data_IF_454406671094
#
_entry.id   IF_454406671094
#
_cell.length_a   1.000
_cell.length_b   1.000
_cell.length_c   1.000
_cell.angle_alpha   90.00
_cell.angle_beta   90.00
_cell.angle_gamma   90.00
#
_symmetry.space_group_name_H-M   'P 1'
#
loop_
_entity.id
_entity.type
_entity.pdbx_description
1 polymer ?
#
# COMPACT_ATOMS: atom_id res chain seq x y z
N UNK A 1 -19.23 -12.51 -10.23
CA UNK A 1 -19.76 -11.67 -9.45
C UNK A 1 -21.26 -11.04 -9.74
N UNK A 2 -21.89 -10.90 -8.98
CA UNK A 2 -23.16 -9.72 -8.93
C UNK A 2 -22.72 -8.04 -8.45
N UNK A 3 -22.83 -7.42 -8.59
CA UNK A 3 -22.95 -5.59 -7.72
C UNK A 3 -24.31 -5.25 -6.91
N UNK A 4 -24.05 -6.07 -5.14
CA UNK A 4 -25.46 -5.83 -4.32
C UNK A 4 -25.80 -4.37 -4.73
N UNK A 5 -27.52 -4.36 -4.94
CA UNK A 5 -27.97 -3.09 -4.67
C UNK A 5 -27.46 -2.24 -3.45
N UNK A 6 -27.12 -0.76 -4.10
CA UNK A 6 -26.80 0.04 -3.16
C UNK A 6 -25.48 -0.41 -2.86
N UNK A 7 -24.70 -0.62 -2.92
CA UNK A 7 -22.88 -1.16 -2.98
C UNK A 7 -22.22 -0.04 -3.39
N UNK A 8 -23.17 0.69 -5.32
CA UNK A 8 -22.29 1.24 -5.61
C UNK A 8 -22.52 2.80 -4.97
N UNK A 9 -21.50 3.59 -5.30
CA UNK A 9 -21.78 4.79 -5.05
C UNK A 9 -20.64 5.53 -6.34
N UNK A 10 -20.31 6.54 -6.29
CA UNK A 10 -20.03 7.77 -7.66
C UNK A 10 -19.14 6.70 -8.51
N UNK A 11 -18.29 6.02 -8.12
CA UNK A 11 -16.63 5.03 -8.30
C UNK A 11 -16.89 3.83 -7.98
N UNK A 12 -16.34 2.38 -8.72
CA UNK A 12 -16.23 1.67 -8.44
C UNK A 12 -14.92 0.84 -9.06
N UNK A 13 -13.95 0.14 -8.37
CA UNK A 13 -12.74 -0.59 -8.54
C UNK A 13 -13.06 -1.70 -8.38
N UNK A 14 -12.06 -2.09 -9.27
CA UNK A 14 -11.55 -3.67 -9.40
C UNK A 14 -10.31 -4.15 -9.12
N UNK A 15 -9.87 -4.81 -7.79
CA UNK A 15 -8.53 -4.34 -7.00
C UNK A 15 -8.03 -5.73 -6.93
N UNK A 16 -6.94 -6.14 -7.17
CA UNK A 16 -6.17 -7.13 -7.51
C UNK A 16 -4.61 -7.13 -6.37
N UNK A 17 -4.72 -7.33 -4.98
CA UNK A 17 -3.15 -7.33 -4.51
C UNK A 17 -2.37 -7.59 -4.39
N UNK A 18 -2.17 -8.71 -5.32
CA UNK A 18 -1.08 -9.80 -5.90
C UNK A 18 -1.69 -10.63 -6.78
N UNK A 19 -0.40 -10.75 -7.71
CA UNK A 19 -0.41 -11.15 -9.21
C UNK A 19 0.67 -11.71 -9.60
N UNK A 20 1.50 -13.06 -9.61
CA UNK A 20 2.69 -13.03 -10.21
C UNK A 20 2.83 -13.68 -11.65
N UNK A 21 2.85 -12.58 -12.34
CA UNK A 21 3.36 -11.29 -12.15
C UNK A 21 3.04 -10.66 -13.34
N UNK A 22 2.40 -11.08 -14.55
CA UNK A 22 2.35 -10.70 -15.48
C UNK A 22 0.93 -11.14 -16.16
N UNK A 23 0.03 -10.05 -16.21
CA UNK A 23 -1.45 -10.45 -16.39
C UNK A 23 -1.91 -9.23 -17.38
N UNK A 24 -2.92 -9.78 -18.11
CA UNK A 24 -3.98 -9.23 -18.45
C UNK A 24 -5.38 -9.12 -17.87
N UNK A 25 -5.97 -8.36 -17.23
CA UNK A 25 -6.97 -7.88 -17.23
C UNK A 25 -8.48 -7.80 -17.59
N UNK A 26 -9.54 -9.13 -17.68
CA UNK A 26 -10.93 -7.96 -18.58
C UNK A 26 -12.05 -8.68 -17.64
N UNK A 27 -12.99 -7.93 -18.38
CA UNK A 27 -14.34 -7.39 -17.55
C UNK A 27 -15.35 -7.59 -18.57
N UNK A 28 -16.39 -8.38 -18.55
CA UNK A 28 -17.47 -8.57 -19.54
C UNK A 28 -16.87 -8.72 -21.09
N UNK A 29 -15.90 -9.58 -21.35
CA UNK A 29 -14.93 -9.95 -22.42
C UNK A 29 -14.29 -8.57 -22.90
N UNK A 30 -14.57 -7.39 -22.52
CA UNK A 30 -13.34 -6.09 -22.90
C UNK A 30 -12.16 -6.31 -21.74
N UNK A 31 -10.95 -5.99 -22.22
CA UNK A 31 -9.49 -5.27 -21.68
C UNK A 31 -9.34 -3.99 -20.47
N UNK A 32 -9.47 -4.05 -19.18
CA UNK A 32 -9.73 -3.32 -18.81
C UNK A 32 -8.21 -2.74 -18.38
N UNK A 33 -7.25 -3.53 -18.25
CA UNK A 33 -6.01 -3.38 -18.15
C UNK A 33 -4.68 -4.26 -18.02
N UNK A 34 -3.72 -3.69 -17.21
CA UNK A 34 -2.27 -4.90 -17.35
C UNK A 34 -2.05 -4.85 -16.25
N UNK A 35 -1.17 -5.77 -15.37
CA UNK A 35 -0.52 -6.13 -14.67
C UNK A 35 1.14 -6.18 -14.91
N UNK A 36 2.15 -5.59 -14.18
CA UNK A 36 3.32 -6.07 -14.81
C UNK A 36 4.17 -6.11 -13.69
N UNK A 37 4.29 -6.85 -12.16
CA UNK A 37 5.01 -6.73 -10.57
C UNK A 37 4.00 -7.71 -10.35
N UNK A 38 4.80 -8.50 -9.25
CA UNK A 38 4.28 -9.38 -8.21
C UNK A 38 3.96 -8.90 -6.75
N UNK A 39 4.10 -7.68 -6.33
CA UNK A 39 4.13 -6.93 -5.74
C UNK A 39 3.69 -5.35 -5.76
N UNK A 40 3.23 -5.32 -6.95
CA UNK A 40 2.16 -4.29 -7.10
C UNK A 40 0.61 -4.41 -7.30
N UNK A 41 -0.01 -3.47 -7.02
CA UNK A 41 -1.55 -3.41 -6.93
C UNK A 41 -1.85 -3.53 -8.55
N UNK A 42 -3.15 -4.02 -8.86
CA UNK A 42 -3.84 -3.63 -10.01
C UNK A 42 -5.55 -2.85 -9.45
N UNK A 43 -5.27 -1.55 -9.21
CA UNK A 43 -6.58 -1.38 -9.28
C UNK A 43 -7.14 -0.87 -10.54
N UNK A 44 -8.27 -1.39 -10.88
CA UNK A 44 -8.93 -0.50 -12.19
C UNK A 44 -10.36 0.07 -12.06
N UNK A 45 -10.34 1.57 -12.32
CA UNK A 45 -11.73 2.14 -12.27
C UNK A 45 -12.81 1.32 -13.30
N UNK A 46 -14.10 0.49 -13.28
CA UNK A 46 -14.88 0.16 -13.34
C UNK A 46 -15.91 0.26 -13.21
N UNK A 47 -16.49 1.08 -12.72
CA UNK A 47 -17.44 2.60 -12.52
C UNK A 47 -18.97 2.39 -13.93
N UNK A 48 -18.32 2.50 -14.97
CA UNK A 48 -19.05 2.38 -16.19
C UNK A 48 -18.92 1.06 -17.04
N UNK A 49 -18.34 0.15 -16.51
CA UNK A 49 -17.92 -1.29 -16.85
C UNK A 49 -18.72 -2.55 -16.60
N UNK A 50 -19.40 -2.54 -15.36
CA UNK A 50 -20.09 -3.59 -14.72
C UNK A 50 -21.46 -3.03 -15.27
N UNK A 51 -22.33 -4.27 -15.43
CA UNK A 51 -23.50 -4.38 -15.70
C UNK A 51 -24.38 -4.93 -14.46
N UNK A 52 -25.65 -4.52 -14.82
CA UNK A 52 -26.71 -5.35 -13.96
C UNK A 52 -26.82 -6.56 -14.03
N UNK A 53 -26.71 -7.46 -12.87
CA UNK A 53 -26.53 -8.91 -12.45
C UNK A 53 -25.22 -9.53 -13.11
N UNK A 54 -24.82 -10.43 -13.36
CA UNK A 54 -23.76 -11.09 -13.57
C UNK A 54 -22.91 -10.44 -14.39
N UNK A 55 -22.00 -10.16 -13.85
CA UNK A 55 -20.16 -9.93 -14.29
C UNK A 55 -19.18 -11.02 -14.52
N UNK A 56 -18.04 -10.96 -15.00
CA UNK A 56 -17.49 -12.06 -15.58
C UNK A 56 -16.06 -11.17 -15.16
N UNK A 57 -15.13 -12.17 -14.66
CA UNK A 57 -13.70 -11.41 -15.04
C UNK A 57 -13.28 -12.21 -15.23
N UNK A 58 -12.35 -12.14 -16.23
CA UNK A 58 -11.48 -13.31 -16.89
C UNK A 58 -9.84 -12.45 -16.84
N UNK A 59 -8.82 -13.31 -16.39
CA UNK A 59 -7.29 -12.84 -15.83
C UNK A 59 -6.44 -13.68 -16.66
N UNK A 60 -6.35 -13.17 -18.04
CA UNK A 60 -5.00 -13.93 -18.73
C UNK A 60 -3.29 -13.93 -17.90
N UNK A 61 -3.43 -15.14 -17.30
CA UNK A 61 -1.86 -15.10 -16.76
C UNK A 61 -0.89 -15.25 -17.49
N UNK A 62 0.08 -14.28 -18.39
CA UNK A 62 0.90 -14.50 -19.55
C UNK A 62 2.54 -15.18 -18.10
N UNK A 63 2.65 -16.21 -19.12
CA UNK A 63 3.71 -17.35 -18.91
C UNK A 63 4.91 -16.70 -18.93
N UNK A 64 5.56 -17.10 -17.95
CA UNK A 64 7.59 -16.63 -17.60
C UNK A 64 8.10 -16.94 -18.77
N UNK A 65 8.89 -16.23 -18.88
CA UNK A 65 10.59 -17.14 -19.56
C UNK A 65 10.95 -18.09 -18.75
N UNK A 66 11.49 -18.81 -19.36
CA UNK A 66 13.07 -19.41 -19.07
C UNK A 66 14.03 -19.28 -18.85
N UNK A 67 13.86 -19.50 -17.15
CA UNK A 67 15.32 -19.22 -16.12
C UNK A 67 16.83 -19.91 -17.45
N UNK A 68 17.80 -19.09 -17.95
CA UNK A 68 19.24 -19.35 -18.40
C UNK A 68 18.63 -19.61 -20.17
N UNK A 69 17.79 -18.80 -20.57
CA UNK A 69 17.09 -18.24 -21.93
C UNK A 69 18.50 -17.71 -22.91
N UNK A 70 19.16 -17.94 -23.84
CA UNK A 70 20.02 -16.86 -24.85
C UNK A 70 18.79 -15.90 -24.97
N UNK A 71 19.23 -14.48 -24.73
CA UNK A 71 18.82 -13.12 -25.34
C UNK A 71 19.47 -13.14 -26.88
N UNK A 72 18.83 -12.14 -27.35
CA UNK A 72 19.59 -11.60 -28.71
C UNK A 72 20.90 -11.20 -28.78
N UNK A 73 20.97 -10.90 -27.78
CA UNK A 73 22.65 -10.20 -27.23
C UNK A 73 23.59 -10.82 -26.94
N UNK A 74 23.19 -12.18 -26.36
CA UNK A 74 23.77 -13.16 -26.15
C UNK A 74 24.08 -13.06 -24.56
N UNK A 75 23.42 -12.28 -24.33
CA UNK A 75 23.28 -12.19 -22.41
C UNK A 75 22.01 -13.57 -21.79
N UNK A 76 22.18 -14.24 -20.79
CA UNK A 76 21.45 -15.03 -19.97
C UNK A 76 20.64 -14.62 -19.19
N UNK A 77 19.14 -15.06 -19.99
CA UNK A 77 18.56 -14.80 -18.91
C UNK A 77 18.33 -15.39 -17.21
N UNK A 78 18.16 -14.43 -16.59
CA UNK A 78 17.76 -14.69 -15.19
C UNK A 78 16.60 -15.43 -15.01
N UNK A 79 16.19 -15.18 -13.86
CA UNK A 79 14.52 -15.42 -13.19
C UNK A 79 13.89 -14.35 -13.92
N UNK A 80 12.78 -14.26 -14.75
CA UNK A 80 11.91 -13.34 -15.56
C UNK A 80 11.00 -12.81 -14.86
N UNK A 81 11.24 -12.76 -13.50
CA UNK A 81 10.76 -12.15 -12.65
C UNK A 81 11.35 -11.73 -11.22
N UNK A 82 10.58 -10.11 -10.55
CA UNK A 82 12.15 -10.22 -9.04
C UNK A 82 11.18 -10.80 -7.71
N UNK A 83 10.53 -11.89 -8.19
CA UNK A 83 9.31 -12.70 -7.05
C UNK A 83 10.34 -13.72 -6.58
N UNK A 84 9.93 -14.76 -5.52
CA UNK A 84 11.13 -16.35 -5.03
C UNK A 84 11.07 -16.97 -6.12
N UNK A 85 11.15 -16.68 -7.42
CA UNK A 85 11.41 -17.55 -8.85
C UNK A 85 12.60 -17.55 -8.64
N UNK A 86 13.19 -16.32 -8.61
CA UNK A 86 14.62 -16.24 -8.57
C UNK A 86 15.34 -16.54 -7.52
N UNK A 87 14.91 -17.03 -6.63
CA UNK A 87 15.68 -18.04 -5.45
C UNK A 87 15.06 -19.67 -5.45
N UNK A 88 14.33 -19.89 -6.36
CA UNK A 88 14.14 -21.44 -6.26
C UNK A 88 15.01 -21.78 -7.38
N UNK A 89 15.57 -23.15 -6.77
CA UNK A 89 16.78 -24.69 -7.20
C UNK A 89 18.12 -24.23 -6.25
N UNK A 90 18.24 -23.53 -5.13
CA UNK A 90 18.83 -22.93 -4.42
C UNK A 90 19.16 -23.96 -3.08
N UNK A 91 19.65 -23.97 -2.35
CA UNK A 91 20.21 -25.24 -1.34
C UNK A 91 19.15 -24.92 -0.44
N UNK A 92 18.49 -23.68 -0.19
CA UNK A 92 17.51 -23.70 0.96
C UNK A 92 16.24 -23.66 0.26
N UNK A 93 15.79 -23.79 -0.79
CA UNK A 93 14.67 -24.16 -1.81
C UNK A 93 14.58 -25.03 -3.04
N UNK A 94 14.09 -26.05 -2.32
CA UNK A 94 13.76 -26.77 -3.54
C UNK A 94 13.28 -26.48 -4.84
N UNK A 95 13.95 -27.22 -5.79
CA UNK A 95 13.28 -27.10 -7.37
C UNK A 95 11.99 -27.27 -7.19
N UNK A 96 10.90 -26.39 -7.51
CA UNK A 96 9.22 -27.17 -7.75
C UNK A 96 8.82 -27.00 -8.84
N UNK A 97 8.54 -27.98 -9.12
CA UNK A 97 7.72 -28.40 -10.48
C UNK A 97 6.80 -27.63 -11.23
N UNK A 98 6.79 -26.83 -12.08
CA UNK A 98 5.89 -26.15 -12.99
C UNK A 98 6.31 -24.36 -12.17
N UNK A 99 5.30 -23.41 -13.16
CA UNK A 99 5.51 -21.49 -12.58
C UNK A 99 4.41 -21.97 -11.53
N UNK A 100 5.04 -20.84 -10.30
CA UNK A 100 4.27 -20.73 -9.26
C UNK A 100 4.21 -19.18 -10.19
N UNK A 101 2.86 -19.11 -11.17
CA UNK A 101 2.54 -17.97 -11.72
C UNK A 101 0.55 -17.76 -11.38
N UNK A 102 -0.20 -16.57 -11.39
CA UNK A 102 -1.33 -16.13 -11.10
C UNK A 102 -1.48 -15.26 -9.81
N UNK A 103 -2.82 -15.73 -9.60
CA UNK A 103 -3.26 -14.56 -8.41
C UNK A 103 -3.14 -15.19 -7.44
N UNK A 104 -2.08 -14.82 -6.20
CA UNK A 104 -1.35 -15.26 -4.95
C UNK A 104 -2.13 -14.08 -3.68
N UNK A 105 -2.94 -13.32 -4.15
CA UNK A 105 -3.56 -12.40 -3.16
C UNK A 105 -4.51 -11.95 -3.18
N UNK A 106 -5.38 -11.02 -2.85
CA UNK A 106 -6.85 -10.90 -3.00
C UNK A 106 -7.58 -10.48 -3.74
N UNK A 107 -8.31 -10.40 -4.26
CA UNK A 107 -9.34 -9.88 -5.58
C UNK A 107 -10.84 -9.23 -5.26
N UNK A 108 -11.10 -7.81 -5.00
CA UNK A 108 -11.80 -7.55 -4.52
C UNK A 108 -12.55 -6.52 -5.29
N UNK A 109 -14.30 -6.09 -4.93
CA UNK A 109 -14.32 -4.55 -5.45
C UNK A 109 -14.66 -3.35 -4.22
N UNK A 110 -13.79 -2.24 -4.73
CA UNK A 110 -14.15 -1.44 -3.58
C UNK A 110 -15.21 0.04 -4.15
N UNK A 111 -16.26 0.50 -3.55
CA UNK A 111 -17.27 1.52 -4.05
C UNK A 111 -16.60 2.76 -2.95
N UNK A 112 -16.43 3.59 -3.70
CA UNK A 112 -15.92 5.02 -3.37
C UNK A 112 -16.96 6.29 -3.64
N UNK A 113 -16.59 7.62 -3.19
CA UNK A 113 -17.53 8.52 -4.08
C UNK A 113 -16.35 9.30 -4.74
N UNK A 114 -16.14 10.78 -5.16
CA UNK A 114 -15.40 11.02 -6.35
C UNK A 114 -14.26 11.20 -5.60
N UNK A 115 -13.20 10.91 -4.84
CA UNK A 115 -11.95 11.01 -4.23
C UNK A 115 -12.23 9.96 -3.60
N UNK A 116 -10.59 9.39 -4.08
CA UNK A 116 -10.58 8.24 -3.29
C UNK A 116 -9.05 8.77 -2.35
N UNK A 117 -8.79 7.73 -1.33
CA UNK A 117 -7.64 7.73 -0.38
C UNK A 117 -6.22 6.65 -1.11
N UNK A 118 -5.21 6.96 -0.92
CA UNK A 118 -4.18 6.26 -1.30
C UNK A 118 -2.80 6.15 -0.63
N UNK A 119 -2.01 4.85 -0.19
CA UNK A 119 -0.72 5.17 0.21
C UNK A 119 -0.90 5.84 1.82
N UNK A 120 -1.73 5.52 2.65
CA UNK A 120 -1.59 6.18 4.16
C UNK A 120 -0.31 5.81 4.50
N UNK A 121 0.51 7.31 5.05
CA UNK A 121 1.91 6.55 5.50
C UNK A 121 2.00 7.41 6.59
N UNK A 122 3.01 7.45 7.87
CA UNK A 122 2.68 8.21 8.95
C UNK A 122 4.70 8.53 9.11
N UNK A 123 5.09 9.25 8.93
CA UNK A 123 6.34 9.77 9.21
C UNK A 123 6.48 9.34 11.11
N UNK A 124 7.67 9.30 11.30
CA UNK A 124 8.23 9.68 13.12
C UNK A 124 8.83 9.72 13.50
N UNK A 125 9.30 11.13 14.17
CA UNK A 125 10.53 11.43 14.76
C UNK A 125 10.40 11.18 16.05
N UNK A 126 11.62 10.35 16.73
CA UNK A 126 12.08 10.56 18.53
C UNK A 126 13.46 11.11 18.57
N UNK A 127 13.33 11.83 19.54
CA UNK A 127 14.26 13.26 19.73
C UNK A 127 15.37 11.98 20.75
N UNK A 128 16.18 10.97 19.65
CA UNK A 128 16.31 10.42 20.51
C UNK A 128 18.00 10.66 21.14
N UNK A 129 18.36 10.21 22.23
CA UNK A 129 18.11 8.98 22.76
C UNK A 129 16.83 9.06 23.83
N UNK A 130 15.96 10.10 24.36
CA UNK A 130 14.78 10.01 24.61
C UNK A 130 13.56 9.84 23.70
N UNK A 131 13.33 9.04 24.58
CA UNK A 131 11.78 8.34 24.01
C UNK A 131 10.48 8.62 24.33
N UNK A 132 10.64 9.83 25.17
CA UNK A 132 9.35 10.09 25.87
C UNK A 132 8.68 11.15 25.08
N UNK A 133 8.95 11.79 24.15
CA UNK A 133 7.62 11.91 23.37
C UNK A 133 8.08 11.77 21.50
N UNK A 134 7.41 11.80 20.63
CA UNK A 134 7.07 11.60 19.50
C UNK A 134 6.85 12.56 18.35
N UNK A 135 7.40 12.60 17.54
CA UNK A 135 6.38 13.88 16.32
C UNK A 135 6.22 13.01 14.98
N UNK A 136 4.80 13.59 15.00
CA UNK A 136 4.20 12.45 13.96
C UNK A 136 3.93 13.32 12.55
N UNK A 137 4.13 12.86 11.83
CA UNK A 137 3.58 13.50 10.20
C UNK A 137 3.60 12.96 9.26
N UNK A 138 2.20 12.37 9.21
CA UNK A 138 1.23 11.84 8.36
C UNK A 138 0.91 12.81 7.10
N UNK A 139 0.57 11.71 6.33
CA UNK A 139 0.45 11.92 4.99
C UNK A 139 0.02 10.89 4.08
N UNK A 140 -0.94 11.51 3.13
CA UNK A 140 -1.83 10.79 2.45
C UNK A 140 -1.92 10.98 1.14
N UNK A 141 -2.25 10.31 -0.07
CA UNK A 141 -2.24 10.74 -1.41
C UNK A 141 -3.98 10.52 -2.10
N UNK A 142 -4.52 11.90 -1.93
CA UNK A 142 -5.66 11.88 -2.60
C UNK A 142 -6.19 12.23 -3.90
N UNK A 143 -7.05 11.59 -4.50
CA UNK A 143 -7.21 11.48 -5.97
C UNK A 143 -9.33 11.54 -6.30
N UNK A 144 -8.86 12.99 -7.23
CA UNK A 144 -10.19 13.31 -8.12
C UNK A 144 -10.70 12.55 -9.07
N UNK A 145 -11.28 12.14 -8.96
CA UNK A 145 -11.73 10.84 -10.10
C UNK A 145 -12.99 11.95 -11.34
N UNK A 146 -12.86 13.03 -10.65
CA UNK A 146 -14.50 13.69 -11.70
C UNK A 146 -13.40 14.64 -12.44
N UNK A 147 -14.20 14.97 -13.56
CA UNK A 147 -14.15 15.72 -14.70
C UNK A 147 -13.76 17.33 -13.94
N UNK A 148 -14.46 17.52 -13.03
CA UNK A 148 -14.93 18.91 -12.25
C UNK A 148 -13.87 18.84 -11.12
N UNK A 149 -13.63 20.14 -10.65
CA UNK A 149 -12.81 20.46 -9.07
C UNK A 149 -13.58 19.93 -7.63
N UNK A 150 -13.17 19.44 -7.17
CA UNK A 150 -14.19 18.78 -5.92
C UNK A 150 -13.13 19.38 -4.19
N UNK A 151 -14.04 19.93 -3.81
CA UNK A 151 -13.46 20.82 -2.12
C UNK A 151 -14.10 19.48 -1.88
N UNK A 152 -13.08 19.44 -0.25
CA UNK A 152 -13.49 18.15 1.11
C UNK A 152 -12.97 18.33 1.88
N UNK A 153 -12.83 17.55 2.93
CA UNK A 153 -12.40 17.72 4.33
C UNK A 153 -12.02 16.52 4.47
N UNK A 154 -10.17 16.45 4.56
CA UNK A 154 -9.64 15.17 4.84
C UNK A 154 -8.91 15.42 6.35
N UNK A 155 -10.05 13.93 6.88
CA UNK A 155 -9.78 13.73 8.13
C UNK A 155 -8.65 12.56 8.73
N UNK A 156 -7.89 12.99 9.88
CA UNK A 156 -7.16 11.38 10.29
C UNK A 156 -6.92 11.26 11.56
N UNK A 157 -6.64 10.10 12.32
CA UNK A 157 -7.40 9.74 13.55
C UNK A 157 -6.11 8.73 13.52
N UNK A 158 -5.37 9.31 14.81
CA UNK A 158 -3.90 8.14 15.09
C UNK A 158 -4.53 8.06 16.66
N UNK A 159 -5.01 6.67 16.94
CA UNK A 159 -5.44 6.41 18.36
C UNK A 159 -6.67 7.43 18.50
N UNK A 160 -6.07 8.09 20.00
CA UNK A 160 -7.02 9.38 20.51
C UNK A 160 -6.81 10.88 19.05
N UNK A 161 -5.70 11.16 18.64
CA UNK A 161 -5.24 11.80 18.40
C UNK A 161 -6.21 11.98 16.94
N UNK A 162 -6.85 13.53 16.86
CA UNK A 162 -7.46 13.61 15.47
C UNK A 162 -7.53 14.89 14.55
N UNK A 163 -6.75 15.15 13.49
CA UNK A 163 -6.74 16.51 13.31
C UNK A 163 -7.62 16.51 11.68
N UNK A 164 -7.48 17.66 10.91
CA UNK A 164 -8.54 17.70 9.67
C UNK A 164 -7.83 18.91 9.33
N UNK A 165 -8.32 19.29 7.90
CA UNK A 165 -7.79 19.98 6.96
C UNK A 165 -9.06 20.19 5.37
N UNK A 166 -8.94 21.09 5.19
CA UNK A 166 -10.18 21.44 4.13
C UNK A 166 -8.77 21.27 2.80
N UNK A 167 -9.48 20.38 1.79
CA UNK A 167 -8.49 20.22 0.60
C UNK A 167 -9.26 20.34 -0.87
N UNK A 168 -9.19 21.33 -1.35
CA UNK A 168 -9.57 21.29 -2.92
C UNK A 168 -8.67 20.64 -4.11
N UNK A 169 -9.24 20.00 -4.62
CA UNK A 169 -8.58 19.24 -5.67
C UNK A 169 -9.07 19.54 -7.10
N UNK A 170 -8.12 19.70 -8.76
CA UNK A 170 -8.64 20.34 -9.73
C UNK A 170 -9.41 18.80 -10.30
N UNK A 171 -10.04 19.02 -11.43
CA UNK A 171 -10.51 17.99 -12.31
C UNK A 171 -9.02 16.91 -12.43
N UNK A 172 -9.57 15.26 -11.94
CA UNK A 172 -8.82 14.49 -12.18
C UNK A 172 -7.25 14.36 -11.39
N UNK A 173 -7.09 15.54 -10.72
CA UNK A 173 -5.97 15.95 -9.37
C UNK A 173 -5.87 14.68 -8.47
N UNK A 174 -4.20 14.38 -8.58
CA UNK A 174 -3.58 13.86 -7.46
C UNK A 174 -2.82 14.32 -6.67
N UNK A 175 -3.06 14.70 -5.57
CA UNK A 175 -2.26 15.29 -4.71
C UNK A 175 -1.59 14.64 -3.16
N UNK A 176 -0.58 14.81 -3.00
CA UNK A 176 -0.17 14.60 -1.65
C UNK A 176 -0.71 15.78 -0.30
N UNK A 177 -1.08 14.92 0.46
CA UNK A 177 -1.68 16.05 1.42
C UNK A 177 -1.10 15.54 2.63
N UNK A 178 -0.47 16.82 3.57
CA UNK A 178 0.71 16.26 4.61
C UNK A 178 0.31 16.83 5.96
N UNK A 179 0.01 16.38 7.08
CA UNK A 179 -0.29 17.13 7.92
C UNK A 179 1.12 17.66 9.39
N UNK A 180 1.75 18.95 9.02
CA UNK A 180 2.65 19.34 9.61
C UNK A 180 2.21 19.27 10.97
N UNK A 181 3.48 19.12 11.83
CA UNK A 181 3.20 18.98 13.51
C UNK A 181 3.43 20.45 13.68
N UNK A 182 4.02 20.91 12.94
CA UNK A 182 3.76 22.52 13.41
C UNK A 182 2.69 23.40 13.34
N UNK A 183 1.67 22.62 12.73
CA UNK A 183 0.25 23.78 12.50
C UNK A 183 -0.56 22.75 13.18
N UNK A 184 0.21 21.25 13.35
CA UNK A 184 -0.93 20.33 14.40
C UNK A 184 -0.30 19.42 15.54
N UNK A 185 -0.46 20.76 16.57
CA UNK A 185 0.80 20.20 17.95
C UNK A 185 0.09 19.20 18.44
N UNK A 186 -1.07 18.39 18.12
CA UNK A 186 -1.72 17.61 18.82
C UNK A 186 -0.39 15.90 18.38
N UNK A 187 0.33 16.46 17.09
CA UNK A 187 1.27 15.02 16.55
C UNK A 187 2.25 15.35 17.08
N UNK A 188 2.69 16.12 18.03
CA UNK A 188 3.58 15.91 19.13
C UNK A 188 3.40 15.02 20.35
N UNK A 189 3.43 13.80 20.22
CA UNK A 189 2.71 12.94 21.46
C UNK A 189 3.55 12.98 22.38
N UNK A 190 3.20 13.04 23.19
CA UNK A 190 4.13 12.74 24.93
C UNK A 190 4.06 11.31 25.33
N UNK A 191 5.03 10.69 26.14
CA UNK A 191 5.10 9.48 26.79
C UNK A 191 4.32 8.52 25.81
N UNK A 192 4.78 8.25 24.22
CA UNK A 192 4.08 7.51 23.32
C UNK A 192 4.08 5.64 23.54
N UNK A 193 3.02 4.65 23.54
CA UNK A 193 3.35 3.68 23.67
C UNK A 193 4.39 3.00 22.70
N UNK A 194 5.59 3.05 22.18
CA UNK A 194 6.36 2.87 21.30
C UNK A 194 6.33 1.13 20.55
N UNK A 195 6.44 0.42 19.61
CA UNK A 195 6.46 -0.69 18.91
C UNK A 195 7.84 -0.64 18.94
N UNK A 196 7.93 -2.17 19.18
CA UNK A 196 9.39 -2.82 19.57
C UNK A 196 9.06 -3.95 18.68
N UNK A 197 10.82 -4.41 18.17
CA UNK A 197 10.67 -6.24 17.88
C UNK A 197 10.64 -6.97 18.30
N UNK A 198 10.30 -8.45 18.55
CA UNK A 198 10.21 -9.52 18.80
C UNK A 198 11.45 -9.70 20.16
N UNK A 199 11.32 -9.31 21.43
CA UNK A 199 12.49 -9.63 22.51
C UNK A 199 12.93 -8.13 22.86
N UNK A 200 12.86 -7.13 22.16
CA UNK A 200 13.58 -5.97 22.84
C UNK A 200 11.88 -5.15 23.62
N UNK A 201 10.75 -5.54 23.22
CA UNK A 201 9.36 -5.14 24.06
C UNK A 201 8.14 -5.40 22.93
N UNK A 202 6.98 -4.38 23.13
CA UNK A 202 6.11 -4.90 22.86
C UNK A 202 5.73 -4.24 21.52
N UNK A 203 5.19 -5.08 20.64
CA UNK A 203 4.69 -4.74 19.12
C UNK A 203 3.94 -3.72 19.00
N UNK A 204 3.65 -3.00 20.00
CA UNK A 204 2.08 -1.80 19.72
C UNK A 204 2.20 -1.69 18.74
N UNK A 205 0.47 -1.14 17.86
CA UNK A 205 0.33 -0.68 16.73
C UNK A 205 -0.77 -0.01 17.67
N UNK A 206 -1.51 1.34 17.17
CA UNK A 206 -2.02 2.44 16.97
C UNK A 206 -3.31 1.68 15.82
N UNK A 207 -3.70 2.14 16.18
CA UNK A 207 -5.26 2.00 15.25
C UNK A 207 -5.53 3.29 14.45
N UNK A 208 -4.76 3.35 13.35
CA UNK A 208 -5.22 5.10 12.06
C UNK A 208 -6.30 4.95 11.35
N UNK A 209 -6.76 5.54 10.51
CA UNK A 209 -7.67 5.93 9.88
C UNK A 209 -7.34 7.18 9.04
N UNK A 210 -7.88 7.69 7.81
CA UNK A 210 -8.02 8.51 7.09
C UNK A 210 -9.48 8.59 6.57
N UNK A 211 -10.08 9.76 6.90
CA UNK A 211 -11.64 9.69 5.56
C UNK A 211 -11.28 11.30 5.29
N UNK A 212 -11.94 11.32 3.56
CA UNK A 212 -12.65 12.20 2.83
C UNK A 212 -13.64 12.44 3.14
N UNK A 213 -14.10 13.36 3.16
CA UNK A 213 -15.52 13.86 2.80
C UNK A 213 -15.95 14.83 2.04
N UNK A 214 -16.88 15.07 1.24
CA UNK A 214 -17.79 15.93 0.31
C UNK A 214 -18.76 16.17 1.09
N UNK A 215 -18.80 17.58 1.18
CA UNK A 215 -20.22 17.90 2.44
C UNK A 215 -20.41 16.97 3.54
N UNK A 216 -21.48 16.41 3.86
CA UNK A 216 -21.81 15.45 4.66
C UNK A 216 -21.64 13.93 4.53
N UNK A 217 -21.00 14.14 3.14
CA UNK A 217 -20.90 12.14 2.39
C UNK A 217 -19.24 12.04 2.84
N UNK A 218 -19.16 10.50 2.94
CA UNK A 218 -17.78 10.15 2.99
C UNK A 218 -17.56 9.70 1.50
N UNK A 219 -16.36 10.30 0.73
CA UNK A 219 -16.01 9.81 -0.25
C UNK A 219 -15.19 8.56 -0.35
N UNK A 220 -14.69 8.22 0.71
CA UNK A 220 -13.57 6.95 1.02
C UNK A 220 -12.83 7.26 2.18
N UNK A 221 -12.62 6.13 2.74
CA UNK A 221 -12.15 6.03 4.22
C UNK A 221 -11.17 4.73 3.97
N UNK A 222 -9.86 5.18 4.67
CA UNK A 222 -8.93 4.21 4.84
C UNK A 222 -8.62 3.61 6.29
N UNK A 223 -8.14 2.44 7.09
CA UNK A 223 -8.18 1.90 8.08
C UNK A 223 -6.93 1.44 7.91
N UNK A 224 -5.97 1.86 8.90
CA UNK A 224 -4.70 1.22 8.99
C UNK A 224 -3.74 0.74 10.60
N UNK A 225 -2.33 0.73 10.56
CA UNK A 225 -2.20 0.47 11.99
C UNK A 225 -0.95 1.53 11.60
N UNK A 226 -0.21 1.98 12.88
CA UNK A 226 0.60 2.89 12.86
C UNK A 226 1.30 2.31 14.40
N UNK A 227 2.43 2.05 14.09
CA UNK A 227 3.87 1.63 15.10
C UNK A 227 4.90 3.09 15.05
N UNK A 228 4.56 2.82 16.01
CA UNK A 228 5.55 4.47 16.73
C UNK A 228 6.95 4.29 16.81
N UNK A 229 8.00 4.28 15.86
CA UNK A 229 9.40 3.88 15.99
C UNK A 229 10.19 4.80 15.44
N UNK A 230 11.25 4.49 15.63
CA UNK A 230 12.83 4.89 15.15
C UNK A 230 13.63 4.14 14.05
N UNK A 231 13.84 3.47 13.44
CA UNK A 231 14.96 3.22 12.82
C UNK A 231 16.17 4.15 12.28
N UNK A 232 17.01 3.40 13.02
CA UNK A 232 18.44 4.13 12.50
C UNK A 232 19.41 3.36 12.08
N UNK A 233 20.79 4.30 11.34
CA UNK A 233 21.68 2.83 11.65
C UNK A 233 22.98 3.81 11.39
N UNK A 234 24.30 3.27 11.68
CA UNK A 234 25.38 3.97 11.43
C UNK A 234 26.35 2.46 11.06
N UNK A 235 27.50 2.91 10.11
CA UNK A 235 28.33 2.03 9.63
C UNK A 235 29.53 2.47 10.32
N UNK A 236 30.72 1.69 10.69
CA UNK A 236 31.81 2.24 11.00
C UNK A 236 32.82 0.79 10.86
N UNK A 237 33.39 0.85 10.38
CA UNK A 237 34.61 0.11 9.57
C UNK A 237 34.10 -1.27 8.61
N UNK A 238 32.88 -0.48 8.11
CA UNK A 238 32.06 -1.91 6.82
C UNK A 238 31.37 -2.71 7.70
N UNK A 239 31.06 -2.27 9.16
CA UNK A 239 30.05 -3.04 10.01
C UNK A 239 29.23 -2.23 9.73
N UNK A 240 28.04 -2.59 9.61
CA UNK A 240 26.25 -1.89 9.91
C UNK A 240 25.98 -2.50 11.06
N UNK A 241 25.89 -1.45 11.59
CA UNK A 241 24.72 -1.22 13.10
C UNK A 241 23.85 -0.78 12.94
N UNK A 242 22.70 -1.32 13.34
CA UNK A 242 21.10 -1.06 12.73
C UNK A 242 20.87 -0.52 14.83
N UNK A 243 19.30 0.00 14.83
CA UNK A 243 18.95 0.88 16.06
C UNK A 243 17.33 0.88 15.79
N UNK A 244 16.92 0.43 16.59
CA UNK A 244 15.23 0.26 16.38
C UNK A 244 15.33 1.63 18.22
N UNK A 245 14.62 2.73 18.14
CA UNK A 245 14.23 3.53 19.22
C UNK A 245 15.85 3.72 19.92
N UNK A 246 16.53 4.04 19.05
CA UNK A 246 18.13 4.29 19.99
C UNK A 246 18.78 3.11 20.31
N UNK A 247 18.27 1.40 20.73
CA UNK A 247 18.77 0.51 20.84
C UNK A 247 19.29 -0.30 20.14
N UNK A 248 20.85 -0.76 20.23
CA UNK A 248 21.16 -1.33 18.80
C UNK A 248 20.41 -2.79 18.70
N UNK A 249 20.33 -2.95 17.71
CA UNK A 249 19.24 -4.15 17.20
C UNK A 249 19.80 -5.23 16.38
N UNK A 250 19.82 -6.29 16.66
CA UNK A 250 20.33 -7.75 16.08
C UNK A 250 19.52 -8.69 15.63
N UNK A 251 19.35 -8.04 14.20
CA UNK A 251 18.29 -9.64 13.49
C UNK A 251 18.89 -10.66 13.64
N UNK A 252 18.04 -11.19 13.96
CA UNK A 252 17.80 -12.72 13.92
C UNK A 252 16.80 -13.35 12.79
N UNK A 253 17.43 -14.26 12.01
CA UNK A 253 16.61 -14.53 10.47
C UNK A 253 17.50 -15.70 9.86
N UNK A 254 17.08 -16.25 8.68
CA UNK A 254 17.64 -16.91 7.43
C UNK A 254 16.54 -17.16 6.47
N UNK A 255 17.22 -17.10 5.65
CA UNK A 255 16.43 -16.99 3.69
C UNK A 255 15.58 -18.25 3.70
#
# INVERSE_FOLDING_TARGET
FEVPEGFKQDRLFLNFDGINWKANVYLNGNKIGRIEGAFIRGVFDVTDRVVPGKNVVAVEIIKNEHIGAIKENGGILGADNPTFHASIGWDWISTIRGRNIGIWDDVYLTSTGKVTIQDPFVQVVLPLPDTTSATLTPEVIVKNHDAAPVKGVLTGKIGDITFEQPVELAANEEKTVTFDPNSFSQLKVQNPRLWWPKGYGSPYLYDANFTFKVGDKVSDSEDFKVGIRQMTFNENNSILSLFINGRRFIGRGGN
#
